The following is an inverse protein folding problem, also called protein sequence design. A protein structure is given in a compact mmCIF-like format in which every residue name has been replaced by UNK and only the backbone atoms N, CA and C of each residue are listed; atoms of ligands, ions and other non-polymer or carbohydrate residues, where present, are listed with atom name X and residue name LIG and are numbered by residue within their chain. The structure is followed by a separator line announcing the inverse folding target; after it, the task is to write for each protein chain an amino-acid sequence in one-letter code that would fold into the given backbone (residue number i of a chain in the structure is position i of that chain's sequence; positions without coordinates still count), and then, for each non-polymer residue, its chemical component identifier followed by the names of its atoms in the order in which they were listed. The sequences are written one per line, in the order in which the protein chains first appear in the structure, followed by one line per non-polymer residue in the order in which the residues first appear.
data_IF_476605885270
#
_entry.id   IF_476605885270
#
_cell.length_a   1.000
_cell.length_b   1.000
_cell.length_c   1.000
_cell.angle_alpha   90.00
_cell.angle_beta   90.00
_cell.angle_gamma   90.00
#
_symmetry.space_group_name_H-M   'P 1'
#
loop_
_entity.id
_entity.type
_entity.pdbx_description
1 polymer ?
#
# COMPACT_ATOMS: atom_id res chain seq x y z
N UNK A 1 9.31 4.06 -6.63
CA UNK A 1 8.33 5.35 -5.96
C UNK A 1 9.15 6.93 -6.24
N UNK A 2 8.49 7.69 -6.93
CA UNK A 2 8.73 8.79 -7.19
C UNK A 2 8.13 9.77 -6.68
N UNK A 3 8.79 11.04 -6.92
CA UNK A 3 8.03 12.62 -6.18
C UNK A 3 7.99 13.04 -7.75
N UNK A 4 6.63 13.59 -8.10
CA UNK A 4 6.32 14.85 -9.16
C UNK A 4 5.73 16.32 -8.53
N UNK A 5 6.83 17.11 -8.91
CA UNK A 5 6.22 18.39 -9.22
C UNK A 5 5.54 18.98 -9.81
N UNK A 6 4.35 19.56 -9.19
CA UNK A 6 2.97 20.13 -10.13
C UNK A 6 4.13 21.69 -10.27
N UNK A 7 4.22 21.92 -11.20
CA UNK A 7 4.78 23.52 -11.38
C UNK A 7 3.77 24.25 -11.88
N UNK A 8 2.36 24.66 -11.41
CA UNK A 8 1.27 25.22 -11.70
C UNK A 8 1.43 25.83 -9.97
N UNK A 9 1.18 24.74 -9.24
CA UNK A 9 0.85 24.87 -7.61
C UNK A 9 1.89 25.00 -6.80
N UNK A 10 3.17 24.32 -7.25
CA UNK A 10 4.43 24.33 -6.64
C UNK A 10 4.17 22.99 -5.38
N UNK A 11 3.63 21.92 -5.32
CA UNK A 11 3.35 20.88 -4.71
C UNK A 11 3.88 19.91 -5.09
N UNK A 12 4.23 18.89 -3.91
CA UNK A 12 4.78 17.52 -4.49
C UNK A 12 3.71 16.89 -4.28
N UNK A 13 3.96 15.91 -5.40
CA UNK A 13 2.72 15.01 -5.97
C UNK A 13 3.27 13.23 -5.63
N UNK A 14 3.07 12.35 -4.41
CA UNK A 14 3.97 11.26 -4.34
C UNK A 14 2.77 10.01 -5.39
N UNK A 15 3.82 9.45 -5.76
CA UNK A 15 3.56 8.60 -6.78
C UNK A 15 4.87 7.23 -6.83
N UNK A 16 3.88 5.97 -6.30
CA UNK A 16 4.32 5.24 -6.31
C UNK A 16 3.93 4.02 -6.87
N UNK A 17 5.05 3.16 -7.56
CA UNK A 17 5.28 2.07 -8.32
C UNK A 17 4.75 0.72 -7.88
N UNK A 18 3.82 0.12 -8.73
CA UNK A 18 3.35 -1.45 -8.35
C UNK A 18 2.81 -1.97 -9.71
N UNK A 19 4.03 -3.46 -9.37
CA UNK A 19 3.81 -4.39 -10.44
C UNK A 19 2.88 -5.99 -10.04
N UNK A 20 1.87 -5.91 -10.33
CA UNK A 20 1.42 -7.21 -10.37
C UNK A 20 0.59 -7.79 -11.56
N UNK A 21 -0.02 -9.46 -11.27
CA UNK A 21 -0.57 -9.98 -11.95
C UNK A 21 -2.42 -9.92 -12.01
N UNK A 22 -2.67 -9.66 -12.58
CA UNK A 22 -4.73 -10.06 -12.22
C UNK A 22 -5.35 -10.23 -13.47
N UNK A 23 -6.21 -11.32 -13.54
CA UNK A 23 -6.81 -11.74 -14.90
C UNK A 23 -7.84 -11.10 -15.09
N UNK A 24 -8.24 -10.09 -13.76
CA UNK A 24 -9.43 -8.74 -13.76
C UNK A 24 -8.35 -7.86 -14.00
N UNK A 25 -9.20 -6.81 -15.04
CA UNK A 25 -8.35 -5.24 -15.49
C UNK A 25 -8.30 -5.21 -13.92
N UNK A 26 -7.61 -4.40 -13.93
CA UNK A 26 -7.52 -2.82 -13.23
C UNK A 26 -7.85 -1.61 -13.33
N UNK A 27 -8.96 -0.77 -12.22
CA UNK A 27 -9.92 -0.03 -12.20
C UNK A 27 -9.44 0.94 -11.09
N UNK A 28 -9.57 2.51 -11.50
CA UNK A 28 -10.04 3.26 -10.27
C UNK A 28 -10.98 2.97 -9.34
N UNK A 29 -12.51 2.63 -9.66
CA UNK A 29 -13.15 2.54 -9.06
C UNK A 29 -13.43 0.63 -7.82
N UNK A 30 -12.54 -0.22 -8.74
CA UNK A 30 -12.35 -1.03 -7.44
C UNK A 30 -10.70 -1.49 -6.91
N UNK A 31 -10.14 -0.77 -6.96
CA UNK A 31 -8.76 -0.82 -6.77
C UNK A 31 -8.52 -0.76 -4.94
N UNK A 32 -8.88 0.08 -5.01
CA UNK A 32 -9.03 0.44 -3.99
C UNK A 32 -10.49 -0.14 -2.29
N UNK A 33 -11.51 -0.81 -3.04
CA UNK A 33 -12.57 -1.35 -2.39
C UNK A 33 -11.69 -3.20 -1.89
N UNK A 34 -10.49 -3.61 -2.41
CA UNK A 34 -9.50 -5.07 -1.56
C UNK A 34 -8.82 -4.42 -0.36
N UNK A 35 -8.80 -5.39 1.03
CA UNK A 35 -8.42 -4.89 1.67
C UNK A 35 -7.19 -5.08 1.65
N UNK A 36 -6.36 -5.48 0.49
CA UNK A 36 -5.28 -6.42 0.31
C UNK A 36 -4.38 -4.54 0.24
N UNK A 37 -4.96 -3.78 -0.27
CA UNK A 37 -4.12 -2.58 -1.07
C UNK A 37 -4.80 -1.66 0.03
N UNK A 38 -5.00 -1.45 1.34
CA UNK A 38 -4.88 -0.73 2.43
C UNK A 38 -3.91 -0.30 2.98
N UNK A 39 -2.55 -1.13 2.83
CA UNK A 39 -1.63 -1.10 3.24
C UNK A 39 -0.75 0.07 2.41
N UNK A 40 -1.50 -0.14 1.09
CA UNK A 40 -0.66 1.21 0.03
C UNK A 40 -1.44 2.42 0.21
N UNK A 41 -2.40 2.61 0.43
CA UNK A 41 -3.05 4.04 1.33
C UNK A 41 -2.60 4.13 2.35
N UNK A 42 -2.20 3.32 3.41
CA UNK A 42 -1.37 4.01 4.88
C UNK A 42 -0.22 4.22 4.16
N UNK A 43 1.32 3.32 2.91
CA UNK A 43 2.12 3.76 3.08
C UNK A 43 2.14 5.41 1.94
N UNK A 44 1.29 5.82 1.03
CA UNK A 44 0.82 7.10 0.12
C UNK A 44 0.84 7.84 1.76
N UNK A 45 -0.07 7.86 2.44
CA UNK A 45 -0.28 8.93 3.67
C UNK A 45 0.78 9.07 4.66
N UNK A 46 1.83 7.59 4.71
CA UNK A 46 2.89 8.00 5.77
C UNK A 46 3.79 8.59 5.10
N UNK A 47 3.89 8.32 3.57
CA UNK A 47 5.35 9.24 2.82
C UNK A 47 4.59 11.17 2.35
N UNK A 48 3.65 11.36 2.58
CA UNK A 48 2.98 12.77 2.88
C UNK A 48 3.43 13.36 3.96
N UNK A 49 3.25 12.40 5.00
CA UNK A 49 3.61 12.83 6.58
C UNK A 49 4.73 13.14 6.69
N UNK A 50 5.61 12.41 6.60
CA UNK A 50 7.38 12.91 6.50
C UNK A 50 7.38 13.79 5.44
N UNK A 51 6.97 13.93 4.25
CA UNK A 51 7.35 15.18 3.71
C UNK A 51 6.94 16.46 3.85
N UNK A 52 5.35 16.44 4.35
CA UNK A 52 5.23 18.02 5.50
C UNK A 52 6.07 17.96 6.43
N UNK A 53 6.61 17.16 7.18
CA UNK A 53 7.19 17.36 8.40
C UNK A 53 8.26 17.82 7.97
N UNK A 54 9.13 17.47 6.68
CA UNK A 54 10.50 17.89 6.21
C UNK A 54 10.02 19.75 5.64
N UNK A 55 9.21 20.46 5.72
CA UNK A 55 8.42 21.30 5.72
C UNK A 55 8.21 21.20 4.04
N UNK A 56 8.03 20.44 3.31
CA UNK A 56 7.49 20.14 1.74
C UNK A 56 6.27 20.93 1.74
N UNK A 57 5.73 21.37 0.49
CA UNK A 57 4.41 22.08 0.07
C UNK A 57 3.70 20.51 -0.77
N UNK A 58 2.71 19.64 0.15
CA UNK A 58 1.98 18.38 -0.53
C UNK A 58 1.14 18.24 -0.48
N UNK A 59 0.96 18.02 -1.49
CA UNK A 59 -0.42 17.91 -2.48
C UNK A 59 -1.32 16.81 -2.08
N UNK A 60 -2.71 17.01 -1.88
CA UNK A 60 -3.59 16.18 -1.34
C UNK A 60 -3.68 14.83 -1.99
N UNK A 61 -3.21 15.34 -3.51
CA UNK A 61 -3.77 14.41 -4.74
C UNK A 61 -1.71 13.14 -4.68
N UNK A 62 -2.27 12.27 -4.50
CA UNK A 62 -1.40 11.25 -4.73
C UNK A 62 -1.65 9.63 -5.72
N UNK A 63 -0.69 9.37 -6.22
CA UNK A 63 -1.19 8.08 -7.50
C UNK A 63 -0.54 7.27 -7.06
N UNK A 64 -1.24 5.84 -7.59
CA UNK A 64 -0.31 4.43 -7.49
C UNK A 64 -0.13 4.24 -9.40
N UNK A 65 1.42 4.00 -9.15
CA UNK A 65 0.90 3.58 -11.35
C UNK A 65 1.10 1.89 -11.08
N UNK A 66 0.45 1.57 -11.58
CA UNK A 66 0.08 -0.05 -11.20
C UNK A 66 0.69 -0.39 -13.11
N UNK A 67 1.57 -1.50 -12.93
CA UNK A 67 1.86 -1.85 -14.35
C UNK A 67 1.23 -3.64 -13.87
N UNK A 68 -0.05 -3.55 -14.80
CA UNK A 68 -0.78 -5.19 -14.91
C UNK A 68 -0.13 -6.20 -15.52
N UNK A 69 0.28 -7.12 -15.12
CA UNK A 69 1.30 -8.03 -16.36
C UNK A 69 0.01 -8.68 -16.62
N UNK A 70 -0.23 -8.41 -18.04
CA UNK A 70 -1.45 -9.42 -19.20
C UNK A 70 -0.81 -10.93 -19.28
N UNK A 71 -1.56 -11.93 -19.57
CA UNK A 71 -1.52 -13.31 -19.67
C UNK A 71 -1.69 -13.47 -20.74
N UNK A 72 -1.36 -14.01 -22.12
CA UNK A 72 -1.60 -14.23 -23.43
C UNK A 72 -1.58 -15.73 -23.17
N UNK A 73 -3.30 -16.35 -24.17
CA UNK A 73 -3.12 -17.73 -24.32
C UNK A 73 -2.26 -18.22 -24.95
N UNK A 74 -1.09 -17.94 -26.06
CA UNK A 74 -0.52 -18.82 -26.65
C UNK A 74 1.02 -18.53 -26.12
N UNK A 75 1.17 -17.82 -24.30
CA UNK A 75 2.34 -18.51 -23.74
C UNK A 75 3.32 -16.89 -23.51
N UNK A 76 4.72 -17.25 -22.74
CA UNK A 76 5.57 -15.92 -23.23
C UNK A 76 6.18 -15.36 -24.18
N UNK A 77 6.87 -16.91 -24.58
CA UNK A 77 7.74 -16.29 -26.21
C UNK A 77 8.93 -14.94 -25.90
N UNK A 78 9.11 -14.81 -24.94
CA UNK A 78 10.20 -13.99 -24.58
C UNK A 78 9.89 -12.50 -24.23
N UNK A 79 8.34 -12.29 -24.49
CA UNK A 79 8.12 -10.85 -24.20
C UNK A 79 6.53 -10.97 -23.36
N UNK A 80 6.67 -9.87 -22.24
CA UNK A 80 5.70 -9.69 -21.30
C UNK A 80 4.76 -8.48 -21.68
N UNK A 81 3.33 -8.81 -21.36
CA UNK A 81 2.54 -7.46 -21.96
C UNK A 81 2.17 -6.99 -20.84
N UNK A 82 2.24 -5.46 -20.20
CA UNK A 82 1.61 -4.84 -19.17
C UNK A 82 0.63 -3.86 -19.38
N UNK A 83 -0.64 -3.98 -19.04
CA UNK A 83 -1.49 -2.69 -18.69
C UNK A 83 -1.01 -2.11 -17.49
N UNK A 84 -0.49 -0.77 -18.27
CA UNK A 84 -0.43 0.59 -16.90
C UNK A 84 -1.86 1.52 -17.18
N UNK A 85 -1.77 1.41 -15.38
CA UNK A 85 -3.40 2.46 -15.05
C UNK A 85 -2.77 3.26 -13.85
N UNK A 86 -2.99 4.79 -14.23
CA UNK A 86 -3.11 5.67 -12.86
C UNK A 86 -4.19 5.28 -11.89
N UNK A 87 -3.64 4.92 -10.60
CA UNK A 87 -4.87 5.05 -9.65
C UNK A 87 -4.77 5.68 -8.48
N UNK A 88 -6.11 6.89 -8.56
CA UNK A 88 -5.53 8.68 -7.55
C UNK A 88 -6.18 8.02 -6.29
N UNK A 89 -4.86 8.44 -5.14
CA UNK A 89 -5.53 8.49 -4.14
C UNK A 89 -5.94 9.95 -3.48
N UNK A 90 -6.51 10.28 -2.26
CA UNK A 90 -6.14 11.74 -1.71
C UNK A 90 -5.75 11.20 -0.25
N UNK A 91 -4.90 12.12 0.26
CA UNK A 91 -4.41 12.09 1.51
C UNK A 91 -4.53 11.94 2.56
N UNK A 92 -4.54 11.24 3.30
CA UNK A 92 -4.90 11.49 4.42
C UNK A 92 -3.64 11.00 5.77
N UNK A 93 -3.71 12.56 6.89
CA UNK A 93 -2.39 12.47 7.27
C UNK A 93 -2.80 12.63 9.24
N UNK A 94 -4.26 12.71 8.89
CA UNK A 94 -4.43 13.08 10.77
C UNK A 94 -4.64 12.43 11.28
N UNK A 95 -4.22 10.89 10.93
CA UNK A 95 -4.47 9.91 11.71
C UNK A 95 -3.26 9.33 12.22
N UNK A 96 -2.02 9.81 11.47
CA UNK A 96 -1.05 9.12 11.72
C UNK A 96 0.18 9.08 12.92
N UNK A 97 -0.36 10.45 13.49
CA UNK A 97 0.53 10.71 14.81
C UNK A 97 0.15 9.73 15.91
N UNK A 98 -1.38 9.26 16.44
CA UNK A 98 -2.01 8.57 16.75
C UNK A 98 -1.86 7.06 16.42
N UNK A 99 -1.45 6.54 15.40
CA UNK A 99 -1.19 5.38 14.96
C UNK A 99 0.20 5.41 15.19
N UNK A 100 0.89 6.00 15.23
CA UNK A 100 2.46 5.78 15.20
C UNK A 100 2.93 5.85 16.65
N UNK A 101 1.92 6.44 17.55
CA UNK A 101 1.78 6.25 19.07
C UNK A 101 1.38 4.67 19.59
N UNK A 102 -0.16 4.29 18.89
CA UNK A 102 -0.03 3.03 19.47
C UNK A 102 0.69 1.86 19.21
N UNK A 103 1.36 1.94 17.69
CA UNK A 103 2.31 1.13 17.39
C UNK A 103 3.67 0.97 18.55
N UNK A 104 4.05 1.90 19.12
CA UNK A 104 4.94 2.16 20.25
C UNK A 104 4.63 1.87 21.83
N UNK A 105 3.51 2.22 21.96
CA UNK A 105 2.72 1.13 23.60
C UNK A 105 2.49 0.37 23.20
N UNK A 106 2.28 -0.28 21.94
CA UNK A 106 2.08 -1.88 21.92
C UNK A 106 3.59 -2.63 21.79
N UNK A 107 4.71 -1.98 20.95
CA UNK A 107 5.98 -2.54 21.45
C UNK A 107 6.62 -2.51 22.88
N UNK A 108 6.19 -1.29 23.73
CA UNK A 108 6.58 -0.96 24.78
C UNK A 108 5.93 -1.82 26.03
N UNK A 109 4.69 -2.84 25.59
CA UNK A 109 4.11 -3.32 26.34
C UNK A 109 4.17 -4.80 26.53
N UNK A 110 3.84 -5.12 28.23
CA UNK A 110 4.75 -6.77 28.40
C UNK A 110 3.68 -7.90 28.02
N UNK A 111 2.74 -6.99 27.60
CA UNK A 111 1.52 -8.04 27.01
C UNK A 111 1.33 -7.86 25.44
N UNK A 112 1.31 -9.77 25.05
CA UNK A 112 1.50 -9.67 23.70
C UNK A 112 0.17 -9.67 23.23
N UNK A 113 -0.14 -8.42 22.25
CA UNK A 113 -1.40 -8.34 21.68
C UNK A 113 -1.99 -9.52 21.08
N UNK A 114 -3.40 -9.39 21.29
CA UNK A 114 -4.56 -10.71 20.65
C UNK A 114 -4.12 -10.83 18.69
N UNK A 115 -4.02 -12.36 18.49
CA UNK A 115 -3.57 -12.69 16.87
C UNK A 115 -5.07 -12.17 16.42
N UNK A 116 -5.12 -11.07 15.53
CA UNK A 116 -6.00 -10.86 14.05
C UNK A 116 -6.46 -12.41 13.98
N UNK A 117 -7.91 -12.34 13.11
CA UNK A 117 -8.31 -13.50 13.46
C UNK A 117 -8.16 -14.02 11.96
N UNK A 118 -7.49 -13.41 11.14
CA UNK A 118 -7.43 -13.51 9.58
C UNK A 118 -6.01 -13.87 9.25
N UNK A 119 -5.13 -13.33 10.28
CA UNK A 119 -3.89 -13.60 10.48
C UNK A 119 -3.29 -15.27 10.40
N UNK A 120 -2.95 -15.65 8.47
CA UNK A 120 -2.05 -16.83 8.60
C UNK A 120 -1.45 -17.49 8.89
N UNK A 121 -0.32 -16.63 9.28
CA UNK A 121 0.87 -16.74 10.19
C UNK A 121 0.44 -17.48 11.79
N UNK A 122 -0.49 -16.15 12.21
CA UNK A 122 -0.93 -16.77 13.44
C UNK A 122 -1.48 -18.13 13.32
N UNK A 123 -2.45 -18.27 12.66
CA UNK A 123 -3.13 -19.83 12.00
C UNK A 123 -1.76 -21.09 12.18
N UNK A 124 -1.06 -20.55 11.13
CA UNK A 124 0.05 -21.55 10.96
C UNK A 124 0.84 -21.89 12.55
N UNK A 125 1.24 -20.90 12.98
CA UNK A 125 2.03 -21.10 14.38
C UNK A 125 1.04 -21.94 15.25
N UNK A 126 -0.05 -21.68 15.02
CA UNK A 126 -0.92 -22.44 16.27
C UNK A 126 -1.21 -23.87 16.10
N UNK A 127 -1.40 -24.39 14.86
CA UNK A 127 -1.63 -25.23 13.66
C UNK A 127 -0.29 -26.55 14.20
N UNK A 128 0.66 -25.74 14.16
CA UNK A 128 2.11 -26.48 14.27
C UNK A 128 2.44 -26.93 15.59
N UNK A 129 1.90 -26.12 16.23
CA UNK A 129 1.87 -26.49 17.92
C UNK A 129 1.13 -27.31 18.57
N UNK A 130 0.20 -27.86 17.65
CA UNK A 130 -0.75 -28.66 18.11
C UNK A 130 -0.01 -30.25 17.41
N UNK A 131 0.17 -30.03 16.54
CA UNK A 131 1.38 -31.17 15.54
C UNK A 131 2.49 -31.70 16.18
N UNK A 132 3.06 -30.63 17.24
CA UNK A 132 4.13 -31.19 18.16
C UNK A 132 3.97 -31.33 19.09
N UNK A 133 3.03 -31.23 19.65
CA UNK A 133 1.97 -32.48 21.10
C UNK A 133 2.00 -33.76 21.00
#
# INVERSE_FOLDING_TARGET
DDIWLNTKTDEIIIADYKSQHSNYGVSQETYFKSFYHDGYKTQLDFYAYLLIGMGFKVSKDAYLYICNAIEKDDGFHGKMHFEEVLIHYEVKTDYIDDHVQSMIDTMNSENVPEANESCENCAYARMREQLEK
#
